data_IF_242303295360
#
_entry.id   IF_242303295360
#
_cell.length_a   1.000
_cell.length_b   1.000
_cell.length_c   1.000
_cell.angle_alpha   90.00
_cell.angle_beta   90.00
_cell.angle_gamma   90.00
#
_symmetry.space_group_name_H-M   'P 1'
#
loop_
_entity.id
_entity.type
_entity.pdbx_description
1 polymer ?
#
# COMPACT_ATOMS: atom_id res chain seq x y z
N UNK A 1 -15.83 -19.69 -23.22
CA UNK A 1 -17.36 -19.75 -22.67
C UNK A 1 -17.38 -18.89 -21.55
N UNK A 2 -17.68 -17.58 -20.80
CA UNK A 2 -16.95 -16.78 -19.71
C UNK A 2 -18.35 -17.54 -18.57
N UNK A 3 -17.70 -18.42 -17.66
CA UNK A 3 -18.83 -18.69 -16.61
C UNK A 3 -19.22 -17.37 -15.91
N UNK A 4 -21.21 -17.28 -16.06
CA UNK A 4 -21.28 -16.15 -15.42
C UNK A 4 -21.02 -15.98 -14.01
N UNK A 5 -20.58 -14.65 -14.23
CA UNK A 5 -20.26 -13.97 -12.46
C UNK A 5 -21.43 -14.35 -11.51
N UNK A 6 -21.30 -14.85 -10.75
CA UNK A 6 -22.47 -14.59 -9.57
C UNK A 6 -22.55 -13.21 -8.87
N UNK A 7 -23.41 -12.49 -8.92
CA UNK A 7 -23.55 -11.00 -8.35
C UNK A 7 -23.97 -11.48 -6.54
N UNK A 8 -23.33 -11.38 -6.03
CA UNK A 8 -23.90 -11.09 -4.51
C UNK A 8 -24.57 -9.81 -3.95
N UNK A 9 -26.33 -9.86 -3.80
CA UNK A 9 -27.21 -9.48 -3.73
C UNK A 9 -27.09 -9.23 -1.98
N UNK A 10 -27.63 -8.00 -1.55
CA UNK A 10 -27.16 -7.58 0.10
C UNK A 10 -27.65 -8.65 1.04
N UNK A 11 -29.02 -9.01 0.80
CA UNK A 11 -29.17 -10.84 1.56
C UNK A 11 -28.48 -11.49 1.26
N UNK A 12 -27.75 -12.10 0.75
CA UNK A 12 -26.56 -13.02 0.28
C UNK A 12 -26.11 -12.82 1.85
N UNK A 13 -25.68 -11.14 1.19
CA UNK A 13 -24.24 -11.12 2.40
C UNK A 13 -24.58 -11.02 4.15
N UNK A 14 -25.98 -10.66 4.11
CA UNK A 14 -26.43 -10.98 5.53
C UNK A 14 -27.04 -12.17 6.09
N UNK A 15 -27.25 -13.26 5.14
CA UNK A 15 -27.21 -14.68 5.70
C UNK A 15 -25.69 -15.28 5.81
N UNK A 16 -24.57 -14.75 5.19
CA UNK A 16 -23.50 -15.16 5.14
C UNK A 16 -22.92 -14.56 6.87
N UNK A 17 -23.37 -13.53 7.35
CA UNK A 17 -23.00 -13.23 8.77
C UNK A 17 -23.74 -13.32 9.59
N UNK A 18 -25.42 -14.29 9.71
CA UNK A 18 -26.04 -14.52 11.32
C UNK A 18 -25.49 -15.71 11.75
N UNK A 19 -24.56 -16.37 11.63
CA UNK A 19 -23.93 -17.18 12.86
C UNK A 19 -22.89 -17.00 13.51
N UNK A 20 -22.42 -15.49 13.30
CA UNK A 20 -20.84 -14.82 14.25
C UNK A 20 -21.18 -14.10 15.14
N UNK A 21 -20.38 -15.45 16.11
CA UNK A 21 -20.61 -14.91 17.65
C UNK A 21 -19.14 -14.37 17.79
N UNK A 22 -19.22 -12.90 18.66
CA UNK A 22 -17.90 -12.40 19.50
C UNK A 22 -17.49 -13.03 20.83
N UNK A 23 -16.15 -13.56 20.73
CA UNK A 23 -15.97 -14.24 22.09
C UNK A 23 -15.43 -12.60 22.72
N UNK A 24 -15.90 -12.32 24.09
CA UNK A 24 -15.66 -11.21 25.35
C UNK A 24 -14.76 -11.51 25.54
N UNK A 25 -13.56 -11.16 25.00
CA UNK A 25 -12.12 -11.28 25.45
C UNK A 25 -11.46 -10.89 26.98
N UNK A 26 -10.63 -11.35 27.49
CA UNK A 26 -10.20 -10.92 28.90
C UNK A 26 -9.84 -9.52 28.57
N UNK A 27 -10.34 -8.63 30.01
CA UNK A 27 -9.25 -6.84 29.79
C UNK A 27 -8.06 -6.95 29.35
N UNK A 28 -7.29 -6.70 28.03
CA UNK A 28 -6.36 -6.43 27.53
C UNK A 28 -5.43 -5.69 28.44
N UNK A 29 -5.97 -4.51 29.03
CA UNK A 29 -5.56 -4.00 30.16
C UNK A 29 -4.84 -4.91 31.74
N UNK A 30 -5.05 -6.07 32.00
CA UNK A 30 -4.76 -7.01 32.79
C UNK A 30 -3.49 -6.95 32.71
N UNK A 31 -2.66 -6.95 33.92
CA UNK A 31 -1.14 -7.10 33.62
C UNK A 31 -0.40 -5.21 33.19
N UNK A 32 -1.06 -5.13 33.12
CA UNK A 32 -0.81 -3.48 32.75
C UNK A 32 -0.26 -2.96 33.92
N UNK A 33 1.44 -3.22 33.97
CA UNK A 33 2.08 -2.28 35.15
C UNK A 33 1.81 -0.68 35.53
N UNK A 34 1.37 -0.60 36.04
CA UNK A 34 1.05 1.35 37.14
C UNK A 34 1.90 1.77 37.41
N UNK A 35 3.06 0.49 37.55
CA UNK A 35 4.62 1.59 39.31
C UNK A 35 5.33 2.02 38.16
N UNK A 36 6.37 2.10 37.23
CA UNK A 36 6.91 2.79 36.15
C UNK A 36 6.16 3.53 35.25
N UNK A 37 6.05 4.67 36.02
CA UNK A 37 5.30 5.95 34.90
C UNK A 37 5.67 6.36 33.42
N UNK A 38 6.71 6.08 33.29
CA UNK A 38 7.76 5.88 31.51
C UNK A 38 7.00 4.99 31.46
N UNK A 39 6.59 3.32 31.43
CA UNK A 39 6.63 2.07 30.93
C UNK A 39 4.85 2.09 30.43
N UNK A 40 3.77 2.95 31.02
CA UNK A 40 2.53 2.75 30.74
C UNK A 40 2.24 3.08 29.71
N UNK A 41 2.41 4.01 29.26
CA UNK A 41 1.94 4.51 27.83
C UNK A 41 2.18 3.97 26.77
N UNK A 42 3.72 3.40 26.64
CA UNK A 42 3.65 2.52 25.12
C UNK A 42 3.21 0.68 25.87
N UNK A 43 2.74 0.67 27.11
CA UNK A 43 2.35 -0.54 27.20
C UNK A 43 0.76 -0.80 27.06
N UNK A 44 0.56 0.40 27.62
CA UNK A 44 -1.24 0.65 27.49
C UNK A 44 -1.43 0.91 25.85
N UNK A 45 -0.48 1.53 24.93
CA UNK A 45 -0.77 2.03 23.49
C UNK A 45 -0.76 0.23 22.85
N UNK A 46 0.21 -1.05 23.47
CA UNK A 46 0.33 -2.32 23.11
C UNK A 46 -0.74 -3.32 22.94
N UNK A 47 -1.15 -2.85 24.47
CA UNK A 47 -2.04 -3.68 24.63
C UNK A 47 -3.51 -3.22 24.01
N UNK A 48 -3.99 -2.47 23.36
CA UNK A 48 -4.86 -1.67 22.77
C UNK A 48 -4.42 -1.64 21.05
N UNK A 49 -3.37 -1.32 20.85
CA UNK A 49 -3.12 -2.13 19.45
C UNK A 49 -2.95 -3.76 19.33
N UNK A 50 -2.68 -4.20 20.39
CA UNK A 50 -2.90 -6.21 19.71
C UNK A 50 -4.70 -6.43 19.83
N UNK A 51 -5.24 -5.89 21.20
CA UNK A 51 -6.28 -6.46 20.55
C UNK A 51 -7.00 -6.06 19.80
N UNK A 52 -7.52 -4.77 19.51
CA UNK A 52 -8.14 -4.27 18.57
C UNK A 52 -7.58 -4.92 17.21
N UNK A 53 -6.48 -4.78 16.84
CA UNK A 53 -5.86 -6.20 15.55
C UNK A 53 -6.40 -7.15 15.67
N UNK A 54 -6.68 -8.04 16.79
CA UNK A 54 -7.02 -9.01 16.70
C UNK A 54 -8.43 -9.22 16.78
N UNK A 55 -9.24 -8.17 17.11
CA UNK A 55 -10.95 -8.40 16.76
C UNK A 55 -11.68 -7.67 15.48
N UNK A 56 -10.67 -7.03 14.61
CA UNK A 56 -11.06 -6.19 13.77
C UNK A 56 -10.94 -7.47 12.68
N UNK A 57 -10.82 -8.57 12.61
CA UNK A 57 -10.75 -9.83 11.46
C UNK A 57 -11.63 -10.61 12.28
N UNK A 58 -12.05 -10.77 13.23
CA UNK A 58 -13.44 -11.46 13.83
C UNK A 58 -14.90 -10.75 13.02
N UNK A 59 -14.65 -9.39 12.87
CA UNK A 59 -15.65 -9.12 11.92
C UNK A 59 -15.85 -9.65 10.70
N UNK A 60 -16.82 -10.51 10.18
CA UNK A 60 -16.59 -10.84 8.59
C UNK A 60 -16.83 -9.53 7.74
N UNK A 61 -15.92 -9.71 6.72
CA UNK A 61 -16.04 -8.70 5.96
C UNK A 61 -17.09 -7.90 4.91
N UNK A 62 -18.36 -8.93 4.61
CA UNK A 62 -19.77 -8.89 4.69
C UNK A 62 -20.32 -7.65 5.69
N UNK A 63 -19.80 -8.00 7.02
CA UNK A 63 -20.40 -6.97 7.73
C UNK A 63 -19.98 -5.23 7.68
N UNK A 64 -18.68 -5.52 7.19
CA UNK A 64 -18.23 -4.14 6.99
C UNK A 64 -18.76 -3.25 5.48
N UNK A 65 -18.93 -4.44 4.55
CA UNK A 65 -19.61 -4.03 3.78
C UNK A 65 -20.92 -3.43 3.40
N UNK A 66 -21.71 -4.28 4.35
CA UNK A 66 -23.21 -3.66 4.86
C UNK A 66 -23.35 -2.16 5.39
N UNK A 67 -22.48 -2.45 6.29
CA UNK A 67 -22.51 -1.28 7.02
C UNK A 67 -21.82 0.30 6.51
N UNK A 68 -21.00 0.02 5.11
CA UNK A 68 -20.57 1.08 4.11
C UNK A 68 -21.71 1.96 3.13
N UNK A 69 -22.80 0.52 3.44
CA UNK A 69 -23.77 1.11 2.38
C UNK A 69 -25.11 1.35 3.06
N UNK A 70 -24.77 1.52 4.81
CA UNK A 70 -25.96 2.23 5.41
C UNK A 70 -26.92 1.01 6.07
N UNK A 71 -26.19 -0.35 5.74
CA UNK A 71 -27.30 -1.44 6.94
C UNK A 71 -26.59 -1.62 7.86
N UNK A 72 -27.33 -1.70 9.16
CA UNK A 72 -27.01 -2.26 10.44
C UNK A 72 -26.55 -3.26 10.75
N UNK A 73 -26.02 -4.21 11.13
CA UNK A 73 -25.96 -5.88 11.36
C UNK A 73 -25.43 -5.90 12.96
N UNK A 74 -26.15 -6.99 13.38
CA UNK A 74 -26.04 -6.81 14.81
C UNK A 74 -24.72 -7.64 15.48
N UNK A 75 -24.17 -8.16 14.17
CA UNK A 75 -22.03 -8.46 14.51
C UNK A 75 -21.46 -6.73 14.61
N UNK A 76 -21.81 -6.13 13.41
CA UNK A 76 -20.88 -4.46 13.89
C UNK A 76 -21.89 -3.82 14.54
N UNK A 77 -22.92 -3.83 15.40
CA UNK A 77 -23.03 -3.48 16.72
C UNK A 77 -22.75 -3.92 17.93
N UNK A 78 -22.55 -5.23 18.01
CA UNK A 78 -21.90 -6.07 19.01
C UNK A 78 -20.26 -5.40 18.88
N UNK A 79 -19.96 -5.45 17.51
CA UNK A 79 -18.45 -4.92 17.82
C UNK A 79 -18.18 -3.64 17.80
N UNK A 80 -18.88 -2.65 17.71
CA UNK A 80 -19.24 -1.29 18.22
C UNK A 80 -19.30 -0.96 19.66
N UNK A 81 -20.22 -1.56 20.05
CA UNK A 81 -20.39 -2.05 21.85
C UNK A 81 -18.99 -2.35 22.65
N UNK A 82 -18.48 -3.67 21.92
CA UNK A 82 -17.29 -3.96 22.52
C UNK A 82 -16.02 -2.60 22.69
N UNK A 83 -15.81 -2.15 21.58
CA UNK A 83 -14.74 -0.94 21.37
C UNK A 83 -15.49 0.05 22.19
N UNK A 84 -16.52 0.41 22.61
CA UNK A 84 -17.51 1.22 23.33
C UNK A 84 -16.70 0.72 24.81
N UNK A 85 -16.77 -0.46 25.29
CA UNK A 85 -16.60 -0.92 26.57
C UNK A 85 -15.31 -0.82 26.98
N UNK A 86 -14.18 -1.46 25.55
CA UNK A 86 -12.44 -0.85 25.83
C UNK A 86 -12.40 0.68 25.67
N UNK A 87 -13.07 1.02 25.23
CA UNK A 87 -12.53 2.65 25.56
C UNK A 87 -12.98 3.43 27.07
N UNK A 88 -14.45 2.51 27.83
CA UNK A 88 -14.36 2.59 29.04
C UNK A 88 -13.39 2.24 30.22
N UNK A 89 -12.88 1.10 30.10
CA UNK A 89 -12.00 0.58 30.32
C UNK A 89 -10.53 1.26 30.27
N UNK A 90 -10.28 1.49 29.38
CA UNK A 90 -8.99 2.31 29.56
C UNK A 90 -8.87 3.75 30.02
N UNK A 91 -10.15 4.35 29.50
CA UNK A 91 -10.49 5.43 30.16
C UNK A 91 -10.74 5.35 32.24
N UNK A 92 -11.31 4.52 32.80
CA UNK A 92 -10.77 4.20 34.04
C UNK A 92 -9.82 3.84 34.26
N UNK A 93 -8.96 3.10 33.66
CA UNK A 93 -7.37 2.19 33.83
C UNK A 93 -6.51 3.87 33.89
N UNK A 94 -6.50 4.89 32.90
CA UNK A 94 -6.05 5.82 32.84
C UNK A 94 -5.76 6.96 34.51
N UNK A 95 -7.36 6.62 34.80
CA UNK A 95 -7.53 7.92 35.91
C UNK A 95 -7.09 7.43 37.37
N UNK A 96 -6.55 5.81 37.18
CA UNK A 96 -5.82 5.37 38.04
C UNK A 96 -4.82 5.08 38.23
N UNK A 97 -4.30 5.51 37.40
CA UNK A 97 -2.56 5.72 37.19
C UNK A 97 -1.99 7.07 37.62
N UNK A 98 -0.83 7.37 38.55
CA UNK A 98 0.50 7.81 38.78
C UNK A 98 0.14 8.85 37.37
N UNK A 99 0.39 10.48 37.72
CA UNK A 99 -0.03 11.49 36.61
C UNK A 99 -0.71 11.32 35.12
N UNK A 100 -1.98 11.35 35.32
CA UNK A 100 -2.76 10.60 34.36
C UNK A 100 -2.50 11.73 33.37
N UNK A 101 -2.06 13.20 33.55
CA UNK A 101 -1.80 14.24 32.26
C UNK A 101 -0.67 13.90 31.56
N UNK A 102 0.34 13.30 32.07
CA UNK A 102 1.20 13.06 31.93
C UNK A 102 1.29 11.58 30.54
N UNK A 103 1.20 10.77 30.99
CA UNK A 103 0.62 9.84 30.16
C UNK A 103 -0.42 9.91 28.96
N UNK A 104 -1.20 10.85 29.38
CA UNK A 104 -2.21 11.13 28.72
C UNK A 104 -1.50 12.25 27.12
N UNK A 105 -0.68 12.59 27.31
CA UNK A 105 0.56 13.19 26.54
C UNK A 105 1.41 12.35 25.90
N UNK A 106 2.21 11.74 26.65
CA UNK A 106 2.89 10.67 26.07
C UNK A 106 1.79 9.50 25.23
N UNK A 107 0.78 9.35 25.25
CA UNK A 107 0.05 8.48 24.57
C UNK A 107 -0.60 9.72 23.39
N UNK A 108 -1.01 10.72 23.23
CA UNK A 108 -0.70 12.20 22.19
C UNK A 108 0.29 11.19 20.93
N UNK A 109 1.57 10.75 21.70
CA UNK A 109 2.73 11.25 20.36
C UNK A 109 2.62 9.78 19.97
N UNK A 110 2.74 8.90 20.62
CA UNK A 110 2.40 6.71 20.59
C UNK A 110 0.86 7.01 19.54
N UNK A 111 -0.05 7.60 20.09
CA UNK A 111 -1.48 7.26 18.91
C UNK A 111 -0.80 7.50 17.86
N UNK A 112 -0.33 7.48 17.18
CA UNK A 112 -0.03 7.82 15.89
C UNK A 112 0.71 6.78 15.18
N UNK A 113 1.45 5.54 15.98
CA UNK A 113 1.99 4.98 15.37
C UNK A 113 1.43 3.41 15.52
N UNK A 114 0.80 3.52 16.10
CA UNK A 114 -0.71 2.38 16.36
C UNK A 114 -1.66 1.61 14.79
N UNK A 115 -2.42 0.55 14.92
CA UNK A 115 -3.35 0.45 14.19
C UNK A 115 -4.56 1.67 14.43
N UNK A 116 -4.65 1.82 13.15
CA UNK A 116 -6.47 3.07 12.71
C UNK A 116 -7.54 2.61 13.80
N UNK A 117 -7.80 1.23 13.85
CA UNK A 117 -8.33 1.14 15.25
C UNK A 117 -8.01 1.14 16.35
N UNK A 118 -7.02 0.83 16.81
CA UNK A 118 -6.51 1.15 18.49
C UNK A 118 -6.25 2.76 18.51
N UNK A 119 -6.41 3.63 17.20
CA UNK A 119 -6.43 5.11 17.49
C UNK A 119 -7.78 5.87 17.63
N UNK A 120 -8.62 4.85 16.57
CA UNK A 120 -9.93 5.35 16.94
C UNK A 120 -10.35 5.11 18.60
N UNK A 121 -10.02 4.22 19.13
CA UNK A 121 -10.37 3.73 20.72
C UNK A 121 -9.49 4.61 21.78
N UNK A 122 -8.50 5.26 21.39
CA UNK A 122 -7.47 5.83 22.48
C UNK A 122 -7.66 7.49 22.24
N UNK A 123 -8.13 8.31 20.95
CA UNK A 123 -7.82 9.27 20.86
C UNK A 123 -9.42 9.76 21.57
N UNK A 124 -10.38 9.19 21.59
CA UNK A 124 -11.61 9.36 22.70
C UNK A 124 -11.30 8.77 23.82
N UNK A 125 -10.51 8.94 24.18
CA UNK A 125 -9.73 8.90 25.69
C UNK A 125 -8.66 10.31 25.97
N UNK A 126 -8.37 10.59 24.67
CA UNK A 126 -7.24 11.46 24.81
C UNK A 126 -7.86 13.11 24.74
N UNK A 127 -9.05 13.40 24.46
CA UNK A 127 -9.93 14.55 23.39
C UNK A 127 -10.40 15.51 24.73
N UNK A 128 -10.41 14.50 25.80
CA UNK A 128 -11.23 15.23 26.99
C UNK A 128 -10.37 15.53 27.95
N UNK A 129 -9.63 17.06 28.06
CA UNK A 129 -8.74 17.35 29.06
C UNK A 129 -9.95 17.84 29.84
N UNK A 130 -10.91 18.08 30.41
CA UNK A 130 -11.28 18.88 31.18
C UNK A 130 -12.34 18.26 32.02
N UNK A 131 -13.30 17.27 31.83
CA UNK A 131 -14.14 16.49 32.48
C UNK A 131 -13.85 14.95 32.40
N UNK A 132 -12.50 14.55 32.01
CA UNK A 132 -12.71 13.07 32.33
C UNK A 132 -13.92 12.30 31.46
N UNK A 133 -14.85 12.35 31.05
CA UNK A 133 -16.23 12.35 30.77
C UNK A 133 -15.94 11.32 29.97
N UNK A 134 -16.47 10.23 29.51
CA UNK A 134 -16.25 9.14 28.23
C UNK A 134 -17.14 10.13 27.63
N UNK A 135 -17.05 11.43 26.49
CA UNK A 135 -17.84 11.64 25.40
C UNK A 135 -18.44 10.95 24.32
N UNK A 136 -19.46 10.48 24.33
CA UNK A 136 -19.97 9.66 22.82
C UNK A 136 -20.04 10.02 21.66
N UNK A 137 -18.45 10.16 21.46
CA UNK A 137 -18.02 10.74 20.22
C UNK A 137 -17.79 9.06 19.44
N UNK A 138 -18.66 9.54 18.04
CA UNK A 138 -18.77 7.88 17.38
C UNK A 138 -17.28 7.58 17.01
N UNK A 139 -17.34 6.23 17.52
CA UNK A 139 -15.68 5.60 16.90
C UNK A 139 -15.40 5.46 15.35
N UNK A 140 -14.48 6.42 15.61
CA UNK A 140 -14.31 6.77 13.99
C UNK A 140 -13.78 4.89 13.08
N UNK A 141 -14.39 4.24 12.30
CA UNK A 141 -14.62 3.28 11.28
C UNK A 141 -14.27 3.63 9.99
N UNK A 142 -14.65 5.59 9.89
CA UNK A 142 -14.31 5.50 8.65
C UNK A 142 -12.97 5.39 7.62
N UNK A 143 -12.09 4.83 8.02
CA UNK A 143 -10.52 4.39 7.60
C UNK A 143 -11.20 3.03 7.37
N UNK A 144 -12.02 2.34 7.04
CA UNK A 144 -12.34 0.87 6.44
C UNK A 144 -14.00 1.73 5.96
N UNK A 145 -15.11 2.38 6.64
CA UNK A 145 -16.13 2.23 5.58
C UNK A 145 -16.38 3.25 4.36
N UNK A 146 -15.65 4.53 4.72
CA UNK A 146 -15.35 5.39 3.89
C UNK A 146 -14.64 4.94 2.10
N UNK A 147 -13.81 4.33 2.01
CA UNK A 147 -13.33 3.64 0.89
C UNK A 147 -14.37 2.48 0.24
N UNK A 148 -15.01 1.58 1.18
CA UNK A 148 -15.86 1.09 0.83
C UNK A 148 -17.43 1.42 0.29
N UNK A 149 -17.38 2.68 0.63
CA UNK A 149 -18.60 3.52 0.43
C UNK A 149 -18.37 4.06 -0.95
N UNK A 150 -17.32 4.57 -1.11
CA UNK A 150 -16.77 5.30 -2.63
C UNK A 150 -17.24 4.13 -3.56
N UNK A 151 -16.99 2.72 -3.53
CA UNK A 151 -17.09 1.64 -4.64
C UNK A 151 -18.36 1.48 -4.86
N UNK A 152 -19.62 1.66 -3.82
CA UNK A 152 -20.96 1.95 -4.00
C UNK A 152 -21.51 2.85 -4.47
N UNK A 153 -20.94 4.39 -4.42
CA UNK A 153 -20.82 5.39 -4.66
C UNK A 153 -21.59 6.04 -5.95
N UNK A 154 -21.31 5.77 -7.25
CA UNK A 154 -21.95 5.93 -8.56
C UNK A 154 -22.35 5.38 -9.43
N UNK A 155 -22.89 4.29 -8.87
CA UNK A 155 -23.85 3.02 -9.77
C UNK A 155 -24.57 2.09 -8.77
N UNK A 156 -25.87 2.12 -8.95
CA UNK A 156 -26.52 0.75 -7.79
C UNK A 156 -26.15 -0.44 -8.87
N UNK A 157 -25.17 -1.07 -7.42
CA UNK A 157 -26.06 -2.20 -7.51
C UNK A 157 -25.49 -3.77 -8.12
N UNK A 158 -23.90 -4.03 -7.62
CA UNK A 158 -23.60 -5.13 -6.86
C UNK A 158 -21.70 -5.54 -6.99
N UNK A 159 -21.43 -6.41 -5.95
CA UNK A 159 -20.37 -6.50 -6.52
C UNK A 159 -20.59 -7.92 -6.76
N UNK A 160 -19.79 -8.66 -8.10
CA UNK A 160 -19.87 -9.84 -8.29
C UNK A 160 -18.80 -10.43 -6.89
N UNK A 161 -19.14 -11.94 -7.13
CA UNK A 161 -18.28 -13.10 -5.79
C UNK A 161 -17.04 -12.62 -6.05
N UNK A 162 -16.14 -12.35 -7.34
CA UNK A 162 -15.12 -12.30 -7.44
C UNK A 162 -14.23 -11.06 -6.75
N UNK A 163 -14.80 -9.89 -6.95
CA UNK A 163 -14.76 -8.44 -6.39
C UNK A 163 -14.65 -8.38 -4.94
N UNK A 164 -15.84 -9.54 -4.47
CA UNK A 164 -15.94 -9.62 -3.44
C UNK A 164 -14.87 -10.40 -2.32
N UNK A 165 -14.30 -11.71 -3.13
CA UNK A 165 -13.32 -12.27 -2.65
C UNK A 165 -12.13 -11.47 -3.01
N UNK A 166 -11.60 -10.81 -3.96
CA UNK A 166 -10.30 -9.69 -3.48
C UNK A 166 -10.20 -8.71 -2.33
N UNK A 167 -11.70 -8.16 -2.28
CA UNK A 167 -11.75 -6.99 -1.50
C UNK A 167 -11.52 -7.71 -0.26
N UNK A 168 -12.06 -8.65 0.17
CA UNK A 168 -12.09 -9.52 1.41
C UNK A 168 -10.57 -10.09 1.83
N UNK A 169 -9.85 -10.97 0.66
CA UNK A 169 -8.55 -11.06 0.81
C UNK A 169 -8.04 -9.60 0.92
N UNK A 170 -7.91 -8.86 0.65
CA UNK A 170 -6.96 -7.56 0.61
C UNK A 170 -6.95 -6.93 2.11
N UNK A 171 -8.86 -6.70 2.56
CA UNK A 171 -8.92 -6.41 4.02
C UNK A 171 -8.37 -7.40 5.11
N UNK A 172 -8.17 -8.83 5.14
CA UNK A 172 -7.46 -9.80 5.80
C UNK A 172 -5.87 -9.30 5.93
N UNK A 173 -5.38 -9.12 4.23
CA UNK A 173 -3.88 -8.80 4.27
C UNK A 173 -3.41 -7.60 4.52
N UNK A 174 -4.33 -6.64 4.92
CA UNK A 174 -3.94 -4.75 5.56
C UNK A 174 -4.37 -4.99 6.94
N UNK A 175 -4.66 -5.88 7.25
CA UNK A 175 -5.35 -5.93 9.01
C UNK A 175 -4.75 -7.54 9.78
N UNK A 176 -4.17 -8.12 8.83
CA UNK A 176 -3.25 -8.71 9.46
C UNK A 176 -2.18 -8.68 10.47
N UNK A 177 -2.25 -9.04 11.80
CA UNK A 177 -1.62 -9.10 12.75
C UNK A 177 -0.13 -9.47 12.74
N UNK A 178 0.14 -9.69 12.33
CA UNK A 178 1.98 -10.64 12.13
C UNK A 178 2.09 -9.65 11.21
N UNK A 179 1.92 -8.53 10.33
CA UNK A 179 2.43 -7.64 9.11
C UNK A 179 2.59 -5.84 10.06
N UNK A 180 3.86 -5.90 10.15
CA UNK A 180 3.90 -4.30 10.16
C UNK A 180 3.02 -3.58 9.49
N UNK A 181 1.70 -3.11 10.12
CA UNK A 181 1.10 -2.51 9.22
C UNK A 181 1.54 -0.80 9.25
N UNK A 182 1.44 -0.27 8.01
CA UNK A 182 2.06 1.27 8.14
C UNK A 182 0.59 1.68 8.58
N UNK A 183 0.49 2.36 9.83
CA UNK A 183 -0.59 3.07 10.65
C UNK A 183 -1.00 4.02 9.75
N UNK A 184 -0.53 4.68 8.32
CA UNK A 184 -1.34 5.57 7.75
C UNK A 184 -1.86 4.91 6.57
N UNK A 185 -1.39 3.55 6.20
CA UNK A 185 -1.96 3.23 5.33
C UNK A 185 -3.75 2.65 4.98
N UNK A 186 -4.41 3.20 4.36
CA UNK A 186 -5.88 3.44 3.90
C UNK A 186 -6.45 1.53 3.37
N UNK A 187 -7.43 1.52 3.44
CA UNK A 187 -8.11 0.64 2.68
C UNK A 187 -8.16 0.20 1.75
N UNK A 188 -7.52 0.20 0.96
CA UNK A 188 -7.43 0.13 -0.72
C UNK A 188 -8.43 -0.59 -1.31
N UNK A 189 -9.56 0.10 -2.06
CA UNK A 189 -10.87 -0.66 -2.48
C UNK A 189 -10.88 -0.59 -4.34
N UNK A 190 -9.40 0.04 -4.75
CA UNK A 190 -9.64 -0.14 -6.25
C UNK A 190 -9.54 -1.36 -7.00
N UNK A 191 -10.78 -1.85 -7.60
CA UNK A 191 -10.54 -2.81 -8.55
C UNK A 191 -10.40 -3.18 -10.10
N UNK A 192 -9.84 -1.43 -10.45
CA UNK A 192 -9.59 -1.47 -11.69
C UNK A 192 -8.89 -2.52 -12.76
N UNK A 193 -7.34 -2.67 -11.96
CA UNK A 193 -6.85 -3.48 -12.38
C UNK A 193 -7.17 -5.03 -12.95
N UNK A 194 -8.15 -5.31 -11.87
CA UNK A 194 -9.10 -6.83 -11.74
C UNK A 194 -10.19 -7.08 -13.01
N UNK A 195 -10.90 -5.69 -13.22
CA UNK A 195 -11.82 -5.54 -14.33
C UNK A 195 -11.00 -5.09 -15.24
N UNK A 196 -10.10 -4.47 -15.38
CA UNK A 196 -8.76 -4.19 -16.62
C UNK A 196 -8.90 -6.11 -17.05
N UNK A 197 -8.75 -6.77 -16.40
CA UNK A 197 -8.10 -8.29 -16.63
C UNK A 197 -9.85 -8.85 -17.38
N UNK A 198 -11.01 -8.68 -16.86
CA UNK A 198 -11.95 -9.71 -17.19
C UNK A 198 -12.75 -8.75 -17.98
N UNK A 199 -12.46 -7.40 -18.54
CA UNK A 199 -13.25 -6.88 -19.36
C UNK A 199 -12.72 -5.97 -20.27
N UNK A 200 -11.47 -5.99 -20.54
CA UNK A 200 -10.68 -5.89 -21.57
C UNK A 200 -9.72 -7.00 -22.07
N UNK A 201 -9.65 -6.22 -23.49
CA UNK A 201 -8.17 -7.14 -24.43
C UNK A 201 -6.71 -7.31 -23.64
N UNK A 202 -5.88 -7.79 -23.49
CA UNK A 202 -4.48 -8.15 -23.24
C UNK A 202 -3.63 -6.44 -23.15
N UNK A 203 -3.88 -6.37 -25.09
CA UNK A 203 -3.39 -5.11 -25.43
C UNK A 203 -3.98 -4.17 -24.88
N UNK A 204 -5.57 -3.87 -24.82
CA UNK A 204 -6.06 -2.38 -24.40
C UNK A 204 -5.65 -2.03 -22.86
N UNK A 205 -5.77 -3.46 -21.94
CA UNK A 205 -5.30 -2.87 -21.31
C UNK A 205 -3.56 -2.64 -21.08
N UNK A 206 -3.18 -3.27 -21.67
CA UNK A 206 -1.56 -2.49 -21.65
C UNK A 206 -0.89 -1.14 -22.26
N UNK A 207 -1.68 -0.89 -23.32
CA UNK A 207 -1.75 0.73 -23.52
C UNK A 207 -2.34 1.56 -22.25
N UNK A 208 -3.09 1.38 -21.48
CA UNK A 208 -4.10 2.05 -20.98
C UNK A 208 -2.57 2.05 -19.42
N UNK A 209 -2.63 1.05 -18.92
CA UNK A 209 -1.32 0.51 -17.84
C UNK A 209 -0.33 1.77 -18.30
N UNK A 210 0.41 1.87 -19.43
CA UNK A 210 1.13 2.36 -20.16
C UNK A 210 0.92 3.77 -20.49
N UNK A 211 0.07 4.18 -20.50
CA UNK A 211 -0.33 5.71 -20.76
C UNK A 211 -0.50 6.42 -18.98
N UNK A 212 -1.07 5.38 -18.18
CA UNK A 212 -1.30 5.78 -16.48
C UNK A 212 0.72 5.91 -16.23
N UNK A 213 1.42 4.88 -16.42
CA UNK A 213 3.01 4.71 -16.04
C UNK A 213 3.51 5.87 -16.09
N UNK A 214 3.14 6.42 -18.02
CA UNK A 214 4.10 7.58 -18.20
C UNK A 214 3.44 9.03 -18.06
N UNK A 215 2.46 8.71 -17.32
CA UNK A 215 2.25 10.14 -16.89
C UNK A 215 2.52 10.46 -15.61
N UNK A 216 2.50 9.25 -14.88
CA UNK A 216 3.01 8.44 -13.02
C UNK A 216 4.78 9.61 -13.42
N UNK A 217 5.25 8.82 -14.37
CA UNK A 217 6.93 9.17 -14.94
C UNK A 217 7.32 11.25 -15.12
N UNK A 218 6.29 11.20 -15.76
CA UNK A 218 6.25 12.49 -15.93
C UNK A 218 5.72 13.45 -15.12
N UNK A 219 4.49 13.14 -14.37
CA UNK A 219 4.27 13.85 -12.94
C UNK A 219 5.63 13.67 -11.85
N UNK A 220 6.03 12.58 -11.71
CA UNK A 220 7.10 12.72 -10.77
C UNK A 220 8.56 13.44 -11.03
N UNK A 221 8.46 14.02 -12.39
CA UNK A 221 9.81 14.23 -13.32
C UNK A 221 9.60 15.62 -12.55
N UNK A 222 8.45 16.15 -13.21
CA UNK A 222 7.74 17.68 -12.69
C UNK A 222 8.19 18.22 -11.41
N UNK A 223 8.59 17.38 -10.59
CA UNK A 223 8.10 17.23 -8.78
C UNK A 223 9.76 16.98 -8.27
N UNK A 224 10.81 16.27 -9.71
CA UNK A 224 12.33 16.38 -8.71
C UNK A 224 12.69 17.47 -8.10
N UNK A 225 12.53 18.52 -8.50
CA UNK A 225 12.92 19.99 -8.04
C UNK A 225 12.90 20.11 -6.80
N UNK A 226 11.67 19.85 -6.23
CA UNK A 226 10.93 20.11 -4.89
C UNK A 226 10.71 18.87 -4.04
N UNK A 227 10.68 17.86 -3.86
CA UNK A 227 10.05 16.67 -2.81
C UNK A 227 10.90 15.05 -3.37
N UNK A 228 12.17 15.18 -2.60
CA UNK A 228 12.67 13.55 -2.45
C UNK A 228 11.98 12.69 -2.16
N UNK A 229 10.87 12.49 -1.83
CA UNK A 229 9.60 11.10 -1.64
C UNK A 229 8.56 10.80 -2.47
N UNK A 230 8.29 12.05 -3.57
CA UNK A 230 7.46 12.51 -4.53
C UNK A 230 7.48 10.86 -5.07
N UNK A 231 8.29 10.48 -5.88
CA UNK A 231 8.86 9.29 -6.83
C UNK A 231 8.01 8.03 -5.98
N UNK A 232 8.85 7.82 -5.35
CA UNK A 232 7.88 6.60 -4.51
C UNK A 232 6.82 6.70 -3.78
N UNK A 233 6.21 7.86 -4.01
CA UNK A 233 5.00 7.85 -3.69
C UNK A 233 3.98 7.44 -5.19
N UNK A 234 4.35 8.35 -6.16
CA UNK A 234 3.47 8.08 -7.35
C UNK A 234 4.25 6.65 -8.42
N UNK A 235 5.50 6.46 -8.36
CA UNK A 235 5.75 5.49 -9.76
C UNK A 235 5.93 4.15 -8.56
N UNK A 236 6.62 4.14 -7.37
CA UNK A 236 6.52 3.48 -5.72
C UNK A 236 5.22 2.89 -5.54
N UNK A 237 3.99 3.28 -5.41
CA UNK A 237 2.55 2.80 -4.63
C UNK A 237 2.41 2.26 -6.64
N UNK A 238 2.16 2.96 -7.68
CA UNK A 238 2.10 2.64 -9.18
C UNK A 238 2.18 1.04 -9.08
N UNK A 239 3.63 0.87 -9.08
CA UNK A 239 3.81 -0.64 -8.79
C UNK A 239 3.43 -1.23 -7.56
N UNK A 240 3.45 -1.19 -6.70
CA UNK A 240 3.81 -2.06 -5.29
C UNK A 240 2.04 -2.41 -5.50
N UNK A 241 0.58 -1.51 -6.06
CA UNK A 241 -0.25 -1.98 -6.15
C UNK A 241 -0.29 -2.76 -7.12
N UNK A 242 0.04 -2.70 -8.36
CA UNK A 242 -0.57 -3.72 -9.26
C UNK A 242 0.18 -5.35 -9.20
N UNK A 243 1.85 -5.07 -8.41
CA UNK A 243 2.45 -6.25 -7.90
C UNK A 243 1.10 -6.77 -6.91
N UNK A 244 0.82 -6.34 -5.80
CA UNK A 244 -0.91 -6.98 -4.80
C UNK A 244 -1.34 -7.40 -5.54
N UNK A 245 -2.34 -6.76 -6.61
CA UNK A 245 -3.20 -6.95 -7.32
C UNK A 245 -3.46 -8.41 -7.96
N UNK A 246 -1.88 -8.44 -8.84
CA UNK A 246 -1.08 -9.48 -9.87
C UNK A 246 -1.46 -10.73 -8.69
N UNK A 247 -1.16 -10.74 -7.43
CA UNK A 247 -0.85 -11.73 -6.76
C UNK A 247 -2.22 -12.12 -5.96
N UNK A 248 -2.95 -11.21 -5.54
CA UNK A 248 -4.47 -11.07 -5.19
C UNK A 248 -5.25 -11.69 -6.09
N UNK A 249 -5.37 -11.15 -7.77
CA UNK A 249 -5.84 -12.37 -8.59
C UNK A 249 -5.81 -13.47 -8.25
N UNK A 250 -4.32 -14.03 -8.33
CA UNK A 250 -3.67 -15.69 -8.23
C UNK A 250 -4.31 -16.40 -7.22
N UNK A 251 -4.14 -15.36 -5.88
CA UNK A 251 -4.68 -16.02 -4.41
C UNK A 251 -6.29 -16.29 -4.85
N UNK A 252 -7.06 -15.83 -5.64
CA UNK A 252 -8.21 -16.17 -6.14
C UNK A 252 -8.63 -17.18 -6.74
N UNK A 253 -7.77 -17.35 -7.90
CA UNK A 253 -8.14 -18.43 -9.08
C UNK A 253 -7.35 -18.50 -9.72
N UNK A 254 -6.57 -19.28 -10.00
CA UNK A 254 -5.50 -19.61 -10.97
C UNK A 254 -5.50 -19.53 -12.33
N UNK A 255 -6.95 -19.54 -12.84
CA UNK A 255 -7.13 -19.14 -14.29
C UNK A 255 -7.11 -17.09 -14.56
N UNK A 256 -6.69 -16.97 -13.38
CA UNK A 256 -6.59 -15.42 -13.93
C UNK A 256 -4.91 -15.39 -14.81
N UNK A 257 -4.10 -16.48 -14.40
CA UNK A 257 -2.46 -16.68 -14.24
C UNK A 257 -2.21 -16.32 -15.74
N UNK A 258 -2.87 -17.11 -16.79
CA UNK A 258 -2.59 -16.88 -18.42
C UNK A 258 -3.03 -15.50 -18.99
N UNK A 259 -3.97 -14.66 -18.84
CA UNK A 259 -4.73 -13.26 -18.85
C UNK A 259 -3.21 -12.53 -18.45
N UNK A 260 -3.16 -12.80 -17.02
CA UNK A 260 -1.77 -11.75 -16.40
C UNK A 260 -0.42 -11.93 -17.37
N UNK A 261 -0.30 -12.77 -17.63
CA UNK A 261 1.05 -13.67 -18.59
C UNK A 261 0.84 -12.57 -19.80
N UNK A 262 -0.03 -12.72 -20.73
CA UNK A 262 -0.41 -12.13 -21.74
C UNK A 262 -0.51 -10.51 -21.75
N UNK A 263 -1.05 -10.24 -21.04
CA UNK A 263 -0.77 -8.46 -20.68
C UNK A 263 0.62 -8.05 -20.39
N UNK A 264 1.54 -9.21 -19.18
CA UNK A 264 2.79 -8.94 -19.28
C UNK A 264 3.35 -8.73 -20.62
N UNK A 265 3.48 -9.71 -21.56
CA UNK A 265 3.71 -9.92 -22.87
C UNK A 265 3.36 -8.29 -23.47
N UNK A 266 2.45 -8.17 -23.47
CA UNK A 266 1.58 -6.85 -24.03
C UNK A 266 2.49 -5.67 -23.83
N UNK A 267 2.66 -5.69 -22.47
CA UNK A 267 3.59 -4.74 -21.56
C UNK A 267 4.92 -4.59 -21.80
N UNK A 268 5.36 -5.49 -21.93
CA UNK A 268 7.02 -6.12 -22.35
C UNK A 268 7.25 -5.59 -24.16
N UNK A 269 6.21 -6.10 -25.14
CA UNK A 269 6.33 -5.52 -26.16
C UNK A 269 5.92 -4.03 -26.44
N UNK A 270 5.26 -2.95 -25.49
CA UNK A 270 4.69 -1.70 -25.57
C UNK A 270 6.75 -1.06 -24.42
N UNK A 271 7.38 -1.90 -24.10
CA UNK A 271 8.50 -1.41 -23.76
C UNK A 271 8.52 -0.53 -22.23
N UNK A 272 6.75 -0.84 -21.63
CA UNK A 272 6.67 -0.52 -20.09
C UNK A 272 7.34 -1.67 -19.33
N UNK A 273 8.89 -1.88 -18.81
CA UNK A 273 9.34 -2.36 -18.12
C UNK A 273 8.86 -2.06 -16.44
N UNK A 274 8.28 -0.86 -16.04
CA UNK A 274 7.87 -0.69 -15.21
C UNK A 274 6.37 -1.43 -14.54
N UNK A 275 5.26 -1.58 -15.93
CA UNK A 275 4.40 -2.66 -16.09
C UNK A 275 4.68 -3.60 -15.96
N UNK A 276 5.86 -4.16 -16.58
CA UNK A 276 6.04 -6.09 -16.71
C UNK A 276 6.42 -6.36 -15.45
N UNK A 277 7.31 -5.98 -14.64
CA UNK A 277 8.28 -6.26 -13.55
C UNK A 277 7.09 -6.38 -12.48
N UNK A 278 5.70 -5.15 -12.16
CA UNK A 278 5.37 -5.33 -11.21
C UNK A 278 4.16 -6.49 -11.15
N UNK A 279 3.90 -6.91 -12.31
CA UNK A 279 3.25 -8.55 -12.42
C UNK A 279 4.03 -9.41 -12.47
N UNK A 280 5.13 -9.92 -12.82
CA UNK A 280 6.00 -10.76 -13.00
C UNK A 280 6.46 -10.97 -11.55
N UNK A 281 6.85 -10.13 -10.86
CA UNK A 281 7.06 -10.22 -9.80
C UNK A 281 5.55 -10.39 -8.70
N UNK A 282 4.71 -10.37 -9.22
CA UNK A 282 3.83 -10.31 -8.41
C UNK A 282 3.02 -12.20 -8.43
N UNK A 283 3.16 -12.32 -10.18
CA UNK A 283 3.18 -14.39 -10.41
C UNK A 283 3.98 -14.96 -9.31
N UNK A 284 5.55 -14.60 -8.93
CA UNK A 284 5.86 -15.07 -8.74
C UNK A 284 6.12 -15.18 -7.11
N UNK A 285 5.50 -14.03 -6.21
CA UNK A 285 5.36 -13.87 -5.04
C UNK A 285 3.74 -14.84 -4.91
N UNK A 286 3.13 -15.26 -5.97
CA UNK A 286 1.72 -16.13 -5.78
C UNK A 286 2.31 -17.53 -5.96
N UNK A 287 3.89 -17.78 -5.81
CA UNK A 287 3.94 -19.65 -6.83
C UNK A 287 3.30 -19.50 -7.79
N UNK A 288 3.12 -18.70 -8.45
CA UNK A 288 2.62 -19.81 -10.44
C UNK A 288 3.68 -20.05 -10.82
N UNK A 289 3.65 -20.67 -11.82
CA UNK A 289 4.20 -22.04 -12.41
C UNK A 289 5.42 -21.02 -13.25
N UNK A 290 6.38 -21.32 -12.68
CA UNK A 290 7.67 -20.75 -13.70
C UNK A 290 7.88 -20.77 -14.95
N UNK A 291 7.12 -22.25 -15.28
CA UNK A 291 7.02 -22.40 -16.81
C UNK A 291 6.14 -22.07 -17.68
N UNK A 292 5.13 -21.56 -17.38
CA UNK A 292 3.96 -20.72 -17.42
C UNK A 292 4.87 -19.65 -18.11
N UNK A 293 5.39 -18.89 -17.18
CA UNK A 293 6.06 -17.26 -17.57
C UNK A 293 7.10 -17.25 -18.62
N UNK A 294 6.81 -16.63 -19.71
CA UNK A 294 7.88 -16.75 -20.74
C UNK A 294 9.09 -16.40 -20.32
N UNK A 295 10.40 -16.93 -21.25
CA UNK A 295 11.66 -16.51 -20.41
C UNK A 295 12.61 -15.04 -20.88
N UNK A 296 12.01 -14.25 -21.30
CA UNK A 296 11.76 -12.81 -21.57
C UNK A 296 11.19 -12.19 -20.34
N UNK A 297 10.58 -12.32 -19.96
CA UNK A 297 9.71 -11.86 -18.62
C UNK A 297 10.75 -12.58 -17.90
N UNK A 298 10.66 -13.54 -17.29
CA UNK A 298 11.59 -14.48 -16.67
C UNK A 298 13.31 -13.75 -16.20
N UNK A 299 13.60 -13.45 -17.11
CA UNK A 299 15.04 -12.94 -17.29
C UNK A 299 14.94 -11.10 -16.92
N UNK A 300 14.09 -10.67 -17.50
CA UNK A 300 14.23 -8.93 -16.46
C UNK A 300 13.96 -8.69 -15.22
N UNK A 301 13.55 -10.08 -15.14
CA UNK A 301 12.54 -9.85 -12.91
C UNK A 301 13.79 -10.69 -12.14
N UNK A 302 15.20 -11.13 -12.75
CA UNK A 302 16.02 -12.02 -11.94
C UNK A 302 16.78 -10.92 -11.15
N UNK A 303 16.91 -10.94 -10.08
CA UNK A 303 17.70 -10.14 -8.65
C UNK A 303 19.18 -10.06 -8.79
N UNK A 304 19.65 -11.17 -9.88
CA UNK A 304 21.72 -10.93 -9.94
C UNK A 304 22.34 -9.29 -10.21
N UNK A 305 22.59 -9.54 -9.66
CA UNK A 305 23.45 -8.14 -9.63
C UNK A 305 22.72 -6.39 -9.66
N UNK A 306 20.96 -7.17 -9.01
CA UNK A 306 20.71 -5.70 -8.74
C UNK A 306 19.39 -5.67 -10.09
N UNK A 307 19.07 -6.63 -11.10
CA UNK A 307 18.69 -6.83 -11.98
C UNK A 307 19.24 -5.58 -13.31
N UNK A 308 20.36 -7.36 -13.40
CA UNK A 308 21.21 -6.75 -13.96
C UNK A 308 20.87 -6.74 -15.20
N UNK A 309 19.83 -7.81 -15.93
CA UNK A 309 19.58 -8.20 -17.23
C UNK A 309 18.47 -7.49 -17.41
N UNK A 310 17.65 -6.83 -16.82
CA UNK A 310 16.75 -5.92 -17.07
C UNK A 310 17.15 -4.46 -17.85
N UNK A 311 18.70 -3.91 -16.85
CA UNK A 311 19.14 -3.17 -17.01
C UNK A 311 20.09 -3.07 -18.75
N UNK A 312 20.70 -4.06 -18.60
CA UNK A 312 21.44 -4.24 -20.01
C UNK A 312 20.74 -4.22 -20.92
N UNK A 313 19.38 -5.04 -20.73
CA UNK A 313 18.04 -4.25 -22.27
C UNK A 313 17.65 -3.06 -22.05
N UNK A 314 17.32 -2.04 -20.93
CA UNK A 314 17.11 -0.97 -21.22
C UNK A 314 18.26 -0.11 -21.47
N UNK A 315 19.79 -0.03 -21.24
CA UNK A 315 21.19 0.47 -22.07
C UNK A 315 20.84 -0.02 -23.51
N UNK A 316 20.70 -1.60 -24.10
CA UNK A 316 20.62 -1.51 -25.31
C UNK A 316 19.81 -1.02 -26.01
N UNK A 317 18.26 -0.93 -25.69
CA UNK A 317 17.37 -0.12 -26.02
C UNK A 317 17.52 1.39 -26.12
N UNK A 318 18.65 2.01 -24.82
CA UNK A 318 18.88 3.87 -25.05
C UNK A 318 20.40 4.00 -25.73
N UNK A 319 20.63 3.00 -26.33
CA UNK A 319 22.04 3.17 -27.19
C UNK A 319 21.15 3.09 -28.19
N UNK A 320 20.39 2.22 -28.90
CA UNK A 320 19.32 2.00 -30.01
C UNK A 320 18.17 2.54 -30.31
N UNK A 321 18.09 3.98 -29.61
CA UNK A 321 17.13 5.16 -29.47
C UNK A 321 15.66 4.66 -29.45
N UNK A 322 15.29 3.13 -28.73
CA UNK A 322 13.82 2.93 -28.51
C UNK A 322 13.50 3.54 -27.58
N UNK A 323 12.68 4.36 -27.30
CA UNK A 323 11.97 4.54 -25.73
C UNK A 323 11.24 3.95 -25.42
N UNK A 324 11.91 3.38 -23.62
CA UNK A 324 11.06 2.38 -22.68
C UNK A 324 10.95 3.39 -21.34
N UNK A 325 9.85 2.81 -20.89
CA UNK A 325 9.51 3.16 -19.50
C UNK A 325 10.20 1.97 -18.54
N UNK A 326 11.09 2.67 -17.78
CA UNK A 326 12.55 1.51 -16.86
C UNK A 326 11.63 1.01 -16.44
N UNK A 327 12.44 -0.02 -15.39
CA UNK A 327 11.35 -0.34 -13.87
C UNK A 327 12.72 0.36 -13.18
N UNK A 328 11.91 1.36 -12.17
CA UNK A 328 12.29 2.61 -11.35
C UNK A 328 13.37 1.68 -10.40
N UNK A 329 13.01 0.85 -9.75
CA UNK A 329 13.71 0.54 -8.40
C UNK A 329 15.41 -0.13 -8.83
N UNK A 330 15.78 -0.50 -9.44
CA UNK A 330 17.33 -0.61 -9.31
C UNK A 330 18.09 0.33 -9.84
N UNK A 331 17.62 1.52 -10.60
CA UNK A 331 18.09 2.72 -11.03
C UNK A 331 18.19 3.53 -9.90
N UNK A 332 17.45 3.75 -9.16
CA UNK A 332 16.87 4.15 -8.00
C UNK A 332 18.18 3.77 -7.51
N UNK A 333 18.30 2.60 -6.77
CA UNK A 333 19.03 2.24 -5.62
C UNK A 333 20.65 1.98 -6.33
N UNK A 334 20.44 2.05 -7.16
CA UNK A 334 22.53 2.89 -7.83
C UNK A 334 22.54 4.31 -7.86
N UNK A 335 21.41 4.96 -8.10
CA UNK A 335 21.70 6.49 -7.76
C UNK A 335 21.91 6.51 -6.35
N UNK A 336 21.58 5.96 -5.04
CA UNK A 336 21.45 5.86 -3.70
C UNK A 336 22.56 5.42 -3.28
N UNK A 337 23.03 4.43 -3.85
CA UNK A 337 24.76 4.12 -3.32
C UNK A 337 25.27 5.10 -3.89
N UNK A 338 25.30 5.69 -5.09
CA UNK A 338 26.41 6.16 -5.74
C UNK A 338 26.49 7.75 -4.84
N UNK A 339 25.46 8.52 -4.59
CA UNK A 339 25.17 9.65 -3.89
C UNK A 339 25.50 9.27 -2.56
N UNK A 340 25.89 8.19 -1.47
CA UNK A 340 26.12 7.94 -0.50
C UNK A 340 27.31 7.06 -0.47
N UNK A 341 28.10 6.89 -1.63
CA UNK A 341 29.73 6.94 -2.11
C UNK A 341 30.32 8.28 -2.42
N UNK A 342 29.16 9.37 -2.77
CA UNK A 342 30.11 10.66 -3.31
C UNK A 342 30.27 10.98 -1.66
N UNK A 343 29.44 10.99 -1.06
CA UNK A 343 29.03 11.50 0.87
C UNK A 343 29.96 10.81 1.38
N UNK A 344 30.40 10.02 0.78
CA UNK A 344 32.10 9.90 2.43
C UNK A 344 32.77 9.68 1.67
N UNK A 345 33.64 9.89 0.22
CA UNK A 345 34.70 10.00 -0.40
C UNK A 345 34.95 11.57 -0.47
N UNK A 346 33.80 13.00 -0.14
CA UNK A 346 34.59 13.81 -0.51
C UNK A 346 35.50 14.68 -1.38
N UNK A 347 36.57 15.52 -1.27
CA UNK A 347 37.36 15.90 -2.57
C UNK A 347 38.51 14.99 -2.35
N UNK A 348 38.11 13.57 -2.40
CA UNK A 348 39.57 13.07 -2.86
C UNK A 348 39.52 12.53 -4.23
N UNK A 349 40.47 11.75 -4.68
CA UNK A 349 40.67 11.40 -5.99
C UNK A 349 39.98 10.82 -6.80
N UNK A 350 38.84 10.08 -5.92
CA UNK A 350 37.59 9.31 -6.21
C UNK A 350 36.12 9.79 -6.31
N UNK A 351 36.41 11.30 -6.03
CA UNK A 351 35.11 12.37 -6.21
C UNK A 351 35.03 12.19 -7.58
N UNK A 352 36.27 12.61 -8.55
CA UNK A 352 35.65 12.73 -10.03
C UNK A 352 34.48 11.50 -10.60
N UNK A 353 35.21 10.53 -10.36
CA UNK A 353 34.55 9.12 -10.81
C UNK A 353 33.58 8.74 -10.11
N UNK A 354 32.86 8.88 -9.00
CA UNK A 354 31.56 9.12 -7.90
C UNK A 354 30.53 9.72 -8.56
N UNK A 355 31.05 11.07 -9.10
CA UNK A 355 30.31 12.15 -9.27
C UNK A 355 29.98 12.01 -10.60
N UNK A 356 30.51 11.41 -11.95
CA UNK A 356 30.50 10.60 -13.35
C UNK A 356 29.88 9.68 -13.02
N UNK A 357 29.97 8.54 -11.91
CA UNK A 357 28.91 7.65 -11.83
C UNK A 357 26.92 8.38 -11.09
N UNK A 358 27.01 9.48 -10.27
CA UNK A 358 25.88 9.75 -9.83
C UNK A 358 25.12 10.40 -11.31
N UNK A 359 26.04 11.58 -12.22
CA UNK A 359 25.61 11.87 -13.65
C UNK A 359 24.54 10.98 -14.24
N UNK A 360 25.63 10.24 -15.04
CA UNK A 360 25.47 8.96 -15.69
C UNK A 360 23.76 8.08 -14.96
N UNK A 361 24.03 7.62 -13.43
CA UNK A 361 22.61 7.27 -13.41
C UNK A 361 21.38 8.78 -13.17
N UNK A 362 21.80 9.55 -12.66
CA UNK A 362 20.84 10.39 -13.47
C UNK A 362 20.36 10.64 -14.34
N UNK A 363 21.62 10.96 -15.55
CA UNK A 363 21.10 10.75 -16.71
C UNK A 363 20.44 9.90 -17.14
N UNK A 364 20.39 8.58 -17.30
CA UNK A 364 19.83 7.35 -16.87
C UNK A 364 18.33 7.53 -16.52
N UNK A 365 17.96 8.16 -15.38
CA UNK A 365 16.40 8.62 -14.95
C UNK A 365 16.30 9.55 -15.94
N UNK A 366 16.89 10.57 -15.92
CA UNK A 366 16.30 11.87 -17.33
C UNK A 366 15.80 11.18 -18.68
N UNK A 367 16.79 10.09 -19.19
CA UNK A 367 16.96 9.78 -20.72
C UNK A 367 15.55 9.02 -20.95
N UNK A 368 14.75 8.10 -19.92
CA UNK A 368 13.56 7.89 -19.73
C UNK A 368 12.31 8.20 -19.92
N UNK A 369 12.82 9.81 -19.37
CA UNK A 369 11.18 10.46 -19.50
C UNK A 369 11.22 11.30 -21.00
N UNK A 370 12.42 10.98 -22.20
CA UNK A 370 11.90 11.13 -23.56
C UNK A 370 11.41 10.19 -24.33
N UNK A 371 10.16 9.69 -23.31
CA UNK A 371 9.10 8.73 -24.06
C UNK A 371 7.93 9.52 -24.61
N UNK A 372 8.02 10.81 -24.29
CA UNK A 372 7.16 12.10 -25.17
C UNK A 372 7.93 13.48 -25.25
N UNK A 373 8.80 13.64 -24.12
CA UNK A 373 9.07 15.13 -24.36
C UNK A 373 10.61 15.37 -24.75
N UNK A 374 10.64 16.05 -26.02
CA UNK A 374 11.63 16.99 -26.49
C UNK A 374 11.06 18.32 -25.28
N UNK A 375 12.34 18.58 -24.78
CA UNK A 375 13.13 19.81 -24.80
C UNK A 375 13.32 20.05 -23.39
N UNK A 376 14.96 20.87 -23.67
CA UNK A 376 15.56 21.56 -22.70
C UNK A 376 15.53 21.27 -21.09
N UNK A 377 15.35 19.76 -20.75
CA UNK A 377 15.29 20.18 -18.60
C UNK A 377 16.15 19.27 -18.21
N UNK A 378 17.49 18.43 -19.65
CA UNK A 378 18.41 17.93 -18.97
C UNK A 378 19.28 19.65 -18.39
N UNK A 379 19.63 19.99 -19.11
CA UNK A 379 20.61 21.67 -18.64
C UNK A 379 19.66 21.97 -17.37
N UNK A 380 18.84 22.03 -16.63
CA UNK A 380 17.80 22.61 -15.45
C UNK A 380 18.61 21.65 -14.35
N UNK A 381 18.54 20.36 -14.62
CA UNK A 381 18.45 19.67 -13.49
C UNK A 381 20.39 19.13 -13.28
N UNK A 382 20.88 18.81 -14.33
CA UNK A 382 22.41 19.48 -14.19
C UNK A 382 23.10 20.42 -13.20
N UNK A 383 22.25 21.46 -13.08
CA UNK A 383 22.72 22.90 -12.31
C UNK A 383 21.75 22.67 -11.18
N UNK A 384 20.83 21.74 -10.87
CA UNK A 384 20.19 22.05 -9.33
C UNK A 384 21.04 20.70 -9.09
N UNK A 385 21.58 19.48 -9.49
CA UNK A 385 22.48 18.37 -8.95
C UNK A 385 23.77 19.14 -8.62
N UNK A 386 24.73 20.43 -8.76
CA UNK A 386 25.39 20.87 -8.65
C UNK A 386 25.25 21.48 -7.16
N UNK A 387 23.72 22.09 -7.13
CA UNK A 387 23.44 22.64 -5.89
C UNK A 387 22.96 22.11 -4.89
N UNK A 388 22.79 20.86 -5.28
CA UNK A 388 22.79 19.53 -3.96
C UNK A 388 24.45 19.26 -3.46
N UNK A 389 25.22 19.40 -4.04
CA UNK A 389 26.46 19.21 -3.94
C UNK A 389 27.32 19.80 -3.00
N UNK A 390 26.61 21.24 -2.95
CA UNK A 390 27.25 22.28 -2.48
C UNK A 390 26.90 22.55 -0.66
N UNK A 391 26.30 21.47 -0.26
CA UNK A 391 26.11 21.45 1.22
C UNK A 391 26.19 20.28 2.11
#
# INVERSE_FOLDING_TARGET
MHASARWLSLDDLEQSIAKTDFPYRENPLTGVNTTDAHGVAPAVARAIDKETRSVILQVPFAAWLLKAVGRDTDVMDMFLVYLGVLRIRLNRFLRRCPEPLRIKNELQTIVLGVNPLARAVMSGCIQNTQSWKCLTHDLNIGFIIDPLADVFGRRPRRLNADEFYLLNTRFQSTYDTERDIDPVSSFRTDLMFFRGIRDMSPESLASRITNEDLRCFQAAYALMPSERDEWRRLLGHSWRHRNEDTTECLRKDLRYGGPLVELAMCLYKQRNFHGVTAIVIGLRVADYDATMIPPELRRIVEYEGNFRACRDHLRDMRETGKPALPFIYPIYREYQLSVESLRRHGASSRYEACLQRVTSNADDLLWFGSYTARSGIVKRIGSMFEFCICF
#
